data_IF_963667277725
#
_entry.id   IF_963667277725
#
_cell.length_a   1.000
_cell.length_b   1.000
_cell.length_c   1.000
_cell.angle_alpha   90.00
_cell.angle_beta   90.00
_cell.angle_gamma   90.00
#
_symmetry.space_group_name_H-M   'P 1'
#
loop_
_entity.id
_entity.type
_entity.pdbx_description
1 polymer ?
#
# COMPACT_ATOMS: atom_id res chain seq x y z
N UNK A 1 2.32 -19.48 14.13
CA UNK A 1 2.13 -18.09 13.21
C UNK A 1 0.64 -18.45 12.59
N UNK A 2 0.19 -19.47 12.74
CA UNK A 2 -1.11 -19.72 11.80
C UNK A 2 -2.67 -19.50 12.98
N UNK A 3 -2.36 -19.53 13.92
CA UNK A 3 -3.45 -18.92 15.01
C UNK A 3 -4.14 -17.63 14.95
N UNK A 4 -2.89 -17.02 14.47
CA UNK A 4 -3.06 -15.58 14.78
C UNK A 4 -4.24 -15.38 13.58
N UNK A 5 -4.24 -15.30 12.19
CA UNK A 5 -5.07 -15.16 10.90
C UNK A 5 -6.63 -15.49 11.14
N UNK A 6 -6.88 -16.88 11.91
CA UNK A 6 -8.16 -17.07 11.99
C UNK A 6 -8.83 -16.39 13.18
N UNK A 7 -8.48 -15.64 13.99
CA UNK A 7 -9.12 -14.73 15.58
C UNK A 7 -9.83 -13.47 14.17
N UNK A 8 -9.03 -12.94 13.56
CA UNK A 8 -9.21 -11.71 12.49
C UNK A 8 -10.59 -12.01 11.82
N UNK A 9 -10.69 -13.04 11.07
CA UNK A 9 -11.82 -13.51 9.82
C UNK A 9 -13.24 -13.68 11.03
N UNK A 10 -12.77 -13.56 11.97
CA UNK A 10 -13.76 -14.16 13.04
C UNK A 10 -14.95 -12.65 13.67
N UNK A 11 -13.72 -11.51 13.82
CA UNK A 11 -14.55 -10.07 14.15
C UNK A 11 -15.46 -9.62 12.88
N UNK A 12 -14.93 -10.01 12.29
CA UNK A 12 -15.68 -9.06 10.81
C UNK A 12 -17.44 -9.68 10.68
N UNK A 13 -17.83 -10.77 11.31
CA UNK A 13 -19.52 -11.47 10.72
C UNK A 13 -20.12 -10.39 11.95
N UNK A 14 -21.47 -9.87 10.66
CA UNK A 14 -22.16 -8.91 11.21
C UNK A 14 -22.81 -9.38 12.15
N UNK A 15 -23.76 -8.63 13.16
CA UNK A 15 -24.08 -8.69 14.28
C UNK A 15 -25.68 -9.36 14.32
N UNK A 16 -25.88 -9.60 13.35
CA UNK A 16 -27.03 -10.71 12.60
C UNK A 16 -27.15 -12.00 13.45
N UNK A 17 -25.76 -12.52 13.86
CA UNK A 17 -25.39 -14.09 14.13
C UNK A 17 -25.69 -14.48 15.58
N UNK A 18 -26.00 -12.74 16.64
CA UNK A 18 -26.62 -12.50 18.04
C UNK A 18 -28.17 -13.43 18.23
N UNK A 19 -29.01 -12.89 17.00
CA UNK A 19 -30.55 -13.11 16.68
C UNK A 19 -30.73 -14.52 16.71
N UNK A 20 -29.89 -15.30 16.17
CA UNK A 20 -30.15 -16.74 16.36
C UNK A 20 -30.36 -17.64 17.79
N UNK A 21 -30.12 -16.89 18.47
CA UNK A 21 -30.05 -17.47 19.94
C UNK A 21 -31.73 -16.80 20.79
N UNK A 22 -32.53 -15.98 20.19
CA UNK A 22 -33.65 -15.49 20.86
C UNK A 22 -34.87 -16.59 19.59
N UNK A 23 -34.01 -16.72 18.39
CA UNK A 23 -35.14 -17.94 18.18
C UNK A 23 -35.19 -19.47 18.38
N UNK A 24 -34.20 -19.78 19.27
CA UNK A 24 -34.34 -20.53 20.09
C UNK A 24 -35.13 -20.93 21.18
N UNK A 25 -35.15 -19.64 21.53
CA UNK A 25 -36.12 -19.30 22.49
C UNK A 25 -38.02 -19.58 22.50
N UNK A 26 -37.82 -19.13 21.18
CA UNK A 26 -39.63 -19.15 20.79
C UNK A 26 -40.22 -20.15 19.98
N UNK A 27 -39.14 -21.20 19.42
CA UNK A 27 -39.43 -22.04 18.92
C UNK A 27 -39.43 -23.53 20.33
N UNK A 28 -39.09 -23.32 21.01
CA UNK A 28 -39.02 -24.06 22.59
C UNK A 28 -40.32 -24.07 23.26
N UNK A 29 -40.73 -22.68 23.27
CA UNK A 29 -42.07 -22.32 23.47
C UNK A 29 -43.13 -23.15 22.97
N UNK A 30 -43.44 -23.14 21.89
CA UNK A 30 -44.41 -23.63 21.16
C UNK A 30 -44.37 -25.10 20.51
N UNK A 31 -43.90 -25.73 20.85
CA UNK A 31 -43.49 -27.03 20.42
C UNK A 31 -42.91 -28.38 21.54
N UNK A 32 -43.52 -28.68 22.55
CA UNK A 32 -42.82 -29.26 23.68
C UNK A 32 -42.60 -31.04 23.44
N UNK A 33 -43.45 -31.62 22.76
CA UNK A 33 -42.97 -32.75 21.84
C UNK A 33 -42.29 -33.37 20.58
N UNK A 34 -41.46 -32.07 20.19
CA UNK A 34 -40.76 -32.81 19.02
C UNK A 34 -39.29 -32.50 19.27
N UNK A 35 -39.07 -31.69 20.45
CA UNK A 35 -38.01 -30.81 21.01
C UNK A 35 -36.92 -31.80 20.68
N UNK A 36 -36.41 -33.45 20.42
CA UNK A 36 -35.13 -33.75 20.18
C UNK A 36 -35.16 -34.12 18.64
N UNK A 37 -36.34 -34.05 17.88
CA UNK A 37 -35.97 -34.16 16.16
C UNK A 37 -35.12 -32.75 15.75
N UNK A 38 -36.14 -31.80 16.30
CA UNK A 38 -35.91 -30.46 15.75
C UNK A 38 -34.66 -30.24 16.03
N UNK A 39 -33.99 -30.10 17.29
CA UNK A 39 -32.64 -29.82 17.42
C UNK A 39 -32.16 -30.60 16.80
N UNK A 40 -31.76 -31.91 16.63
CA UNK A 40 -31.09 -32.96 15.73
C UNK A 40 -30.87 -32.58 14.16
N UNK A 41 -32.31 -31.54 13.62
CA UNK A 41 -32.28 -31.11 12.21
C UNK A 41 -30.85 -29.47 12.37
N UNK A 42 -31.44 -28.73 13.26
CA UNK A 42 -31.29 -27.32 12.95
C UNK A 42 -29.44 -27.61 13.45
N UNK A 43 -28.78 -28.86 14.54
CA UNK A 43 -27.38 -28.64 14.43
C UNK A 43 -27.05 -29.45 13.02
N UNK A 44 -27.43 -30.45 12.28
CA UNK A 44 -26.73 -30.76 11.16
C UNK A 44 -26.81 -29.47 10.13
N UNK A 45 -28.09 -28.82 10.04
CA UNK A 45 -28.32 -27.40 9.58
C UNK A 45 -26.70 -26.44 9.54
N UNK A 46 -26.50 -26.23 11.03
CA UNK A 46 -25.77 -25.57 11.20
C UNK A 46 -24.14 -26.15 11.10
N UNK A 47 -23.76 -27.49 11.00
CA UNK A 47 -22.98 -28.41 10.87
C UNK A 47 -22.71 -27.95 9.27
N UNK A 48 -23.72 -28.02 8.35
CA UNK A 48 -23.59 -27.83 6.81
C UNK A 48 -23.21 -26.22 6.77
N UNK A 49 -23.98 -25.17 7.54
CA UNK A 49 -23.51 -23.93 7.16
C UNK A 49 -22.01 -23.50 7.38
N UNK A 50 -21.47 -24.46 8.43
CA UNK A 50 -20.72 -23.71 9.01
C UNK A 50 -19.17 -24.51 7.94
N UNK A 51 -19.52 -25.61 7.77
CA UNK A 51 -18.77 -26.70 6.82
C UNK A 51 -18.88 -26.00 5.27
N UNK A 52 -20.02 -25.14 4.66
CA UNK A 52 -19.48 -24.70 3.42
C UNK A 52 -19.45 -23.23 3.42
N UNK A 53 -19.56 -22.61 4.78
CA UNK A 53 -19.33 -21.42 4.91
C UNK A 53 -17.22 -21.39 4.76
N UNK A 54 -16.75 -22.58 5.37
CA UNK A 54 -15.29 -22.80 5.39
C UNK A 54 -14.53 -23.13 4.29
N UNK A 55 -15.50 -23.94 3.33
CA UNK A 55 -14.97 -24.41 1.75
C UNK A 55 -15.52 -23.18 1.17
N UNK A 56 -16.07 -22.44 1.51
CA UNK A 56 -16.12 -20.93 0.52
C UNK A 56 -15.27 -20.44 0.22
N UNK A 57 -14.82 -20.02 1.98
CA UNK A 57 -13.51 -18.95 2.25
C UNK A 57 -12.38 -20.09 1.73
N UNK A 58 -12.57 -21.10 2.03
CA UNK A 58 -11.02 -21.53 1.41
C UNK A 58 -10.82 -21.91 0.03
N UNK A 59 -11.90 -21.59 -0.71
CA UNK A 59 -11.83 -21.82 -2.34
C UNK A 59 -11.39 -20.18 -2.48
N UNK A 60 -12.17 -19.39 -1.86
CA UNK A 60 -11.54 -17.96 -2.07
C UNK A 60 -10.23 -17.68 -1.63
N UNK A 61 -9.27 -18.00 -0.85
CA UNK A 61 -8.43 -17.89 -0.20
C UNK A 61 -7.17 -18.36 -1.48
N UNK A 62 -7.69 -19.52 -1.85
CA UNK A 62 -6.65 -20.28 -3.10
C UNK A 62 -7.03 -19.56 -3.84
N UNK A 63 -8.04 -19.02 -4.27
CA UNK A 63 -8.36 -18.05 -6.04
C UNK A 63 -7.67 -17.40 -5.73
N UNK A 64 -7.30 -16.22 -4.84
CA UNK A 64 -6.73 -15.12 -4.93
C UNK A 64 -4.94 -15.44 -5.25
N UNK A 65 -4.58 -15.89 -6.46
CA UNK A 65 -3.16 -15.80 -6.76
C UNK A 65 -3.10 -14.12 -7.42
N UNK A 66 -2.36 -13.28 -6.62
CA UNK A 66 -2.06 -12.24 -7.52
C UNK A 66 -1.58 -11.82 -8.84
N UNK A 67 -0.92 -12.67 -9.06
CA UNK A 67 -0.04 -12.75 -9.70
C UNK A 67 -0.77 -13.44 -11.56
N UNK A 68 -2.05 -13.52 -11.27
CA UNK A 68 -2.69 -14.69 -12.55
C UNK A 68 -3.23 -13.51 -13.60
N UNK A 69 -3.03 -12.47 -13.53
CA UNK A 69 -3.12 -11.61 -14.87
C UNK A 69 -1.87 -11.27 -15.06
N UNK A 70 -1.08 -10.98 -14.60
CA UNK A 70 0.51 -11.10 -15.08
C UNK A 70 1.03 -11.65 -16.41
N UNK A 71 0.87 -10.92 -17.57
CA UNK A 71 2.07 -11.84 -18.83
C UNK A 71 2.91 -12.58 -18.29
N UNK A 72 3.67 -13.49 -19.37
CA UNK A 72 4.45 -14.09 -19.33
C UNK A 72 5.69 -13.05 -19.07
N UNK A 73 6.97 -13.41 -19.24
CA UNK A 73 7.83 -12.91 -19.28
C UNK A 73 7.90 -11.74 -18.36
N UNK A 74 7.22 -10.98 -18.00
CA UNK A 74 6.60 -9.51 -16.84
C UNK A 74 6.70 -10.26 -15.64
N UNK A 75 6.85 -9.32 -14.39
CA UNK A 75 6.80 -9.45 -12.82
C UNK A 75 6.03 -8.28 -12.25
N UNK A 76 5.19 -9.05 -11.60
CA UNK A 76 3.83 -8.30 -10.73
C UNK A 76 5.23 -7.21 -9.54
N UNK A 77 4.99 -5.94 -9.27
CA UNK A 77 5.60 -5.15 -8.78
C UNK A 77 4.73 -5.26 -7.33
N UNK A 78 5.39 -6.20 -6.34
CA UNK A 78 5.20 -6.25 -5.07
C UNK A 78 5.45 -5.68 -4.08
N UNK A 79 6.57 -4.99 -3.65
CA UNK A 79 7.18 -3.94 -2.44
C UNK A 79 7.91 -2.99 -3.57
N UNK A 80 7.62 -1.49 -2.78
CA UNK A 80 8.82 -1.04 -2.69
C UNK A 80 8.97 -0.26 -1.90
N UNK A 81 10.28 -0.25 -1.38
CA UNK A 81 10.94 0.30 -0.03
C UNK A 81 11.85 1.38 -0.08
N UNK A 82 11.90 2.00 0.40
CA UNK A 82 13.41 3.25 0.32
C UNK A 82 13.77 3.37 1.74
N UNK A 83 15.07 2.60 1.79
CA UNK A 83 16.16 2.84 2.77
C UNK A 83 16.85 4.48 2.93
N UNK A 84 17.09 4.52 3.94
CA UNK A 84 17.82 5.92 4.13
C UNK A 84 19.25 5.33 4.84
N UNK A 85 20.38 5.88 4.93
CA UNK A 85 21.40 5.91 5.55
C UNK A 85 21.18 7.03 6.65
N UNK A 86 20.97 8.41 6.45
CA UNK A 86 20.63 9.38 6.89
C UNK A 86 19.28 9.52 8.12
N UNK A 87 19.71 9.85 9.45
CA UNK A 87 17.62 9.91 9.81
C UNK A 87 17.48 11.10 9.88
N UNK A 88 18.18 12.17 9.18
CA UNK A 88 17.73 13.56 8.97
C UNK A 88 17.21 12.96 7.41
N UNK A 89 17.04 12.38 6.96
CA UNK A 89 16.43 12.12 5.76
C UNK A 89 15.38 11.27 5.71
N UNK A 90 13.90 11.56 6.20
CA UNK A 90 12.75 10.81 6.12
C UNK A 90 12.54 9.73 4.30
N UNK A 91 12.41 9.01 4.88
CA UNK A 91 12.18 7.91 3.60
C UNK A 91 10.66 8.46 2.88
N UNK A 92 9.77 8.80 4.19
CA UNK A 92 8.16 9.69 3.83
C UNK A 92 8.63 10.42 2.63
N UNK A 93 9.57 11.66 2.80
CA UNK A 93 9.60 12.62 2.11
C UNK A 93 9.91 12.20 0.49
N UNK A 94 10.67 11.45 0.49
CA UNK A 94 11.19 10.58 -1.04
C UNK A 94 10.10 9.82 -1.58
N UNK A 95 9.08 9.42 -0.86
CA UNK A 95 7.93 8.37 -1.75
C UNK A 95 7.09 9.34 -2.76
N UNK A 96 7.20 10.62 -2.73
CA UNK A 96 6.00 11.17 -3.53
C UNK A 96 6.95 11.72 -5.12
N UNK A 97 7.92 11.01 -4.96
CA UNK A 97 9.28 11.00 -6.44
C UNK A 97 9.02 9.44 -6.93
N UNK A 98 8.38 8.53 -6.43
CA UNK A 98 8.08 7.18 -7.08
C UNK A 98 7.60 7.60 -8.00
N UNK A 99 7.82 6.89 -8.79
CA UNK A 99 6.75 6.70 -10.65
C UNK A 99 5.73 5.51 -10.63
N UNK A 100 6.46 4.53 -9.89
CA UNK A 100 5.86 3.50 -9.56
C UNK A 100 5.48 2.95 -8.23
N UNK A 101 4.18 2.67 -7.76
CA UNK A 101 3.98 2.11 -6.48
C UNK A 101 2.94 0.64 -6.55
N UNK A 102 3.48 0.20 -5.84
CA UNK A 102 2.73 -0.98 -6.13
C UNK A 102 1.22 -1.49 -5.72
N UNK A 103 0.95 -2.05 -6.13
CA UNK A 103 -1.16 -1.94 -5.74
C UNK A 103 -1.39 -2.25 -4.46
N UNK A 104 -2.00 -1.35 -3.80
CA UNK A 104 -2.71 -0.66 -2.47
C UNK A 104 -2.84 -2.28 -1.54
N UNK A 105 -2.15 -2.44 -0.45
CA UNK A 105 -2.36 -3.23 0.69
C UNK A 105 -3.38 -2.97 1.53
N UNK A 106 -4.71 -3.09 2.08
CA UNK A 106 -5.39 -3.21 2.90
C UNK A 106 -5.24 -3.53 4.43
N UNK A 107 -4.95 -3.03 5.06
CA UNK A 107 -3.89 -3.59 6.52
C UNK A 107 -2.90 -4.09 6.53
N UNK A 108 -1.95 -3.84 5.11
CA UNK A 108 -0.91 -4.68 4.74
C UNK A 108 -0.57 -5.30 4.84
N UNK A 109 -1.43 -6.56 4.85
CA UNK A 109 -1.60 -7.61 4.39
C UNK A 109 -2.46 -8.21 3.17
N UNK A 110 -3.88 -7.65 2.89
CA UNK A 110 -4.37 -8.06 1.59
C UNK A 110 -4.12 -6.67 0.40
N UNK A 111 -4.47 -7.54 -1.15
CA UNK A 111 -4.58 -6.92 -1.98
C UNK A 111 -6.53 -7.03 -2.45
N UNK A 112 -7.22 -6.69 -1.71
CA UNK A 112 -8.10 -6.87 -2.18
C UNK A 112 -8.70 -6.38 -3.38
N UNK A 113 -8.10 -5.31 -3.51
CA UNK A 113 -9.20 -4.76 -5.08
C UNK A 113 -8.12 -5.26 -6.32
N UNK A 114 -6.82 -5.76 -6.50
CA UNK A 114 -6.01 -6.77 -7.24
C UNK A 114 -6.93 -8.34 -6.47
N UNK A 115 -7.06 -8.85 -5.93
CA UNK A 115 -7.32 -9.79 -5.72
C UNK A 115 -9.27 -10.12 -6.42
N UNK A 116 -9.91 -9.08 -6.46
CA UNK A 116 -11.00 -8.30 -6.74
C UNK A 116 -10.93 -8.58 -8.51
N UNK A 117 -9.90 -7.92 -8.99
CA UNK A 117 -9.45 -7.90 -10.52
C UNK A 117 -9.48 -9.16 -11.22
N UNK A 118 -8.90 -9.80 -10.26
CA UNK A 118 -8.19 -11.77 -10.40
C UNK A 118 -9.49 -12.66 -10.64
N UNK A 119 -10.57 -12.12 -9.60
CA UNK A 119 -11.64 -12.73 -9.96
C UNK A 119 -12.25 -12.59 -11.25
N UNK A 120 -11.97 -11.89 -12.26
CA UNK A 120 -12.46 -11.79 -13.22
C UNK A 120 -12.13 -12.63 -14.37
N UNK A 121 -13.23 -14.05 -14.82
CA UNK A 121 -12.56 -14.44 -16.08
C UNK A 121 -12.05 -13.63 -17.41
N UNK A 122 -11.17 -14.35 -18.27
CA UNK A 122 -11.15 -13.81 -19.24
C UNK A 122 -11.84 -13.44 -20.09
N UNK A 123 -13.11 -13.68 -20.36
CA UNK A 123 -14.02 -13.12 -21.18
C UNK A 123 -14.58 -11.90 -20.94
N UNK A 124 -14.26 -10.43 -21.48
CA UNK A 124 -14.74 -9.53 -20.71
C UNK A 124 -16.21 -9.11 -21.87
N UNK A 125 -16.71 -9.91 -22.10
CA UNK A 125 -17.94 -9.53 -22.76
C UNK A 125 -19.41 -9.55 -21.94
N UNK A 126 -18.46 -10.89 -20.94
CA UNK A 126 -19.72 -11.31 -19.61
C UNK A 126 -19.78 -9.69 -18.84
N UNK A 127 -21.24 -9.25 -18.17
CA UNK A 127 -21.52 -8.10 -17.72
C UNK A 127 -20.63 -8.25 -16.02
N UNK A 128 -20.99 -9.75 -15.67
CA UNK A 128 -20.31 -9.47 -14.40
C UNK A 128 -18.72 -9.67 -14.43
N UNK A 129 -18.07 -9.47 -15.22
CA UNK A 129 -16.84 -9.68 -15.45
C UNK A 129 -16.37 -8.58 -15.37
N UNK A 130 -17.19 -7.65 -16.25
CA UNK A 130 -16.92 -6.16 -16.37
C UNK A 130 -16.66 -5.28 -15.09
N UNK A 131 -18.31 -5.55 -14.29
CA UNK A 131 -18.30 -5.50 -12.71
C UNK A 131 -17.16 -5.69 -12.11
N UNK A 132 -16.63 -6.77 -12.14
CA UNK A 132 -15.90 -7.26 -11.25
C UNK A 132 -14.28 -6.26 -11.83
N UNK A 133 -13.83 -6.58 -12.56
CA UNK A 133 -12.46 -5.57 -13.43
C UNK A 133 -12.62 -4.01 -13.07
N UNK A 134 -13.81 -3.13 -13.17
CA UNK A 134 -14.28 -2.07 -12.46
C UNK A 134 -14.24 -1.73 -11.20
N UNK A 135 -14.43 -2.78 -10.24
CA UNK A 135 -14.30 -2.66 -9.05
C UNK A 135 -13.23 -3.15 -8.63
N UNK A 136 -12.23 -3.89 -9.26
CA UNK A 136 -10.80 -4.59 -8.68
C UNK A 136 -9.50 -2.99 -9.81
N UNK A 137 -8.78 -3.30 -9.74
CA UNK A 137 -7.11 -2.59 -9.81
C UNK A 137 -6.45 -3.54 -10.59
N UNK A 138 -6.25 -2.76 -11.44
CA UNK A 138 -5.26 -4.17 -12.61
C UNK A 138 -4.07 -4.60 -12.16
N UNK A 139 -3.09 -5.25 -12.06
CA UNK A 139 -1.61 -5.84 -11.69
C UNK A 139 -0.54 -4.93 -11.79
N UNK A 140 -0.16 -4.29 -11.07
CA UNK A 140 0.79 -3.06 -11.29
C UNK A 140 2.21 -3.96 -11.71
N UNK A 141 2.58 -3.89 -13.14
CA UNK A 141 3.55 -4.78 -14.11
C UNK A 141 5.33 -3.96 -13.28
N UNK A 142 5.64 -4.23 -13.11
CA UNK A 142 7.33 -3.79 -12.83
C UNK A 142 7.71 -3.55 -14.01
N UNK A 143 8.39 -2.12 -14.30
CA UNK A 143 8.74 -1.24 -15.27
C UNK A 143 10.20 -0.86 -15.11
N UNK A 144 11.33 -1.00 -15.68
CA UNK A 144 12.49 -0.95 -15.31
C UNK A 144 12.60 0.75 -15.68
N UNK A 145 11.76 1.34 -16.60
CA UNK A 145 12.44 2.30 -16.96
C UNK A 145 11.27 3.67 -15.99
N UNK A 146 10.42 3.46 -15.53
CA UNK A 146 9.75 4.04 -14.26
C UNK A 146 10.63 3.82 -13.23
N UNK A 147 11.09 2.61 -12.87
CA UNK A 147 11.92 2.57 -11.57
C UNK A 147 13.10 3.54 -11.61
N UNK A 148 13.89 3.36 -12.98
CA UNK A 148 14.99 4.11 -13.35
C UNK A 148 14.79 6.07 -13.27
N UNK A 149 13.50 6.20 -13.38
CA UNK A 149 12.87 7.66 -13.08
C UNK A 149 13.06 7.85 -11.79
N UNK A 150 12.22 6.74 -11.19
CA UNK A 150 12.14 7.40 -9.60
C UNK A 150 13.51 7.47 -8.79
N UNK A 151 14.57 6.92 -9.24
CA UNK A 151 16.10 7.10 -8.99
C UNK A 151 16.46 8.17 -8.86
N UNK A 152 16.37 8.93 -10.44
CA UNK A 152 16.81 9.92 -10.62
C UNK A 152 15.96 11.71 -10.31
N UNK A 153 14.87 10.74 -9.89
CA UNK A 153 13.94 11.92 -9.18
C UNK A 153 14.28 12.23 -7.77
N UNK A 154 14.34 10.90 -7.22
CA UNK A 154 15.27 10.76 -5.77
C UNK A 154 16.28 11.74 -5.23
N UNK A 155 17.63 11.31 -6.50
CA UNK A 155 18.57 12.09 -6.41
C UNK A 155 18.42 13.79 -6.47
N UNK A 156 18.23 13.87 -7.69
CA UNK A 156 17.71 15.04 -7.82
C UNK A 156 16.90 15.66 -6.86
N UNK A 157 15.90 15.52 -6.03
CA UNK A 157 14.85 15.47 -4.86
C UNK A 157 16.11 15.98 -3.54
N UNK A 158 17.40 14.97 -3.42
CA UNK A 158 18.49 15.40 -2.43
C UNK A 158 19.29 16.22 -2.75
N UNK A 159 19.85 16.41 -4.16
CA UNK A 159 20.29 17.54 -4.44
C UNK A 159 20.11 18.91 -3.98
N UNK A 160 18.15 18.73 -4.40
CA UNK A 160 17.79 20.42 -3.81
C UNK A 160 17.02 20.22 -2.79
N UNK A 161 17.76 19.69 -2.13
CA UNK A 161 17.65 19.69 -0.68
C UNK A 161 19.36 19.69 0.13
N UNK A 162 20.17 20.22 -0.66
CA UNK A 162 21.16 20.33 -0.23
C UNK A 162 22.38 19.55 -0.21
N UNK A 163 22.04 17.85 -0.69
CA UNK A 163 22.99 17.04 -0.42
C UNK A 163 23.73 16.29 -1.87
N UNK A 164 24.17 17.47 -2.31
CA UNK A 164 24.69 17.67 -3.59
C UNK A 164 25.86 16.18 -4.08
N UNK A 165 26.17 15.44 -3.15
CA UNK A 165 26.70 14.01 -3.14
C UNK A 165 25.74 13.31 -3.15
N UNK A 166 24.22 12.91 -2.89
CA UNK A 166 23.43 12.25 -2.54
C UNK A 166 23.67 11.19 -3.86
N UNK A 167 23.13 9.63 -3.38
CA UNK A 167 22.85 8.46 -4.56
C UNK A 167 22.08 7.98 -4.07
N UNK A 168 21.42 7.66 -4.90
CA UNK A 168 20.42 6.28 -5.06
C UNK A 168 20.64 5.29 -6.02
N UNK A 169 20.93 3.89 -5.11
CA UNK A 169 21.00 2.89 -5.53
C UNK A 169 19.93 2.12 -5.59
N UNK A 170 19.63 1.10 -6.92
CA UNK A 170 18.43 0.53 -6.50
C UNK A 170 18.47 -1.20 -6.78
N UNK A 171 18.43 -2.19 -6.24
CA UNK A 171 18.28 -3.21 -5.82
C UNK A 171 16.57 -4.16 -6.41
N UNK A 172 16.80 -5.21 -6.95
CA UNK A 172 15.73 -6.05 -7.08
C UNK A 172 15.99 -7.27 -6.73
N UNK A 173 14.48 -7.82 -5.96
CA UNK A 173 14.62 -8.94 -6.06
C UNK A 173 13.40 -9.64 -6.62
N UNK A 174 13.49 -10.84 -7.45
CA UNK A 174 12.58 -11.77 -7.72
C UNK A 174 11.93 -12.87 -6.99
N UNK A 175 10.57 -13.09 -6.51
CA UNK A 175 10.25 -14.35 -6.57
C UNK A 175 9.42 -14.21 -7.02
N UNK A 176 9.74 -15.94 -7.95
CA UNK A 176 8.42 -16.13 -9.31
C UNK A 176 8.32 -14.63 -10.15
N UNK A 177 7.01 -14.94 -9.90
CA UNK A 177 6.25 -13.53 -10.74
C UNK A 177 6.10 -12.52 -9.96
N UNK A 178 6.81 -12.38 -9.10
CA UNK A 178 6.74 -10.83 -8.26
C UNK A 178 8.29 -10.34 -8.32
N UNK A 179 8.15 -8.66 -8.22
CA UNK A 179 9.64 -7.97 -8.08
C UNK A 179 9.67 -7.13 -6.72
N UNK A 180 10.44 -7.08 -5.83
CA UNK A 180 10.83 -6.04 -4.80
C UNK A 180 11.57 -5.29 -5.20
N UNK A 181 11.23 -3.78 -5.40
CA UNK A 181 12.75 -3.12 -5.67
C UNK A 181 12.68 -2.73 -3.99
N UNK A 182 14.28 -2.27 -3.96
CA UNK A 182 14.74 -1.15 -2.87
C UNK A 182 15.12 -0.58 -3.40
N UNK A 183 15.00 1.55 -2.84
CA UNK A 183 15.71 2.75 -3.40
C UNK A 183 16.55 2.08 -1.65
N UNK A 184 18.15 2.20 -1.99
CA UNK A 184 19.10 2.70 -0.92
C UNK A 184 19.47 4.09 -1.21
N UNK A 185 19.01 4.88 -0.95
CA UNK A 185 19.41 6.72 -0.54
C UNK A 185 20.51 6.88 0.60
N UNK A 186 21.89 7.05 -0.06
CA UNK A 186 23.31 7.42 0.55
C UNK A 186 22.96 8.88 0.50
N UNK A 187 22.86 9.72 1.34
CA UNK A 187 22.46 11.46 1.84
C UNK A 187 23.86 11.79 1.56
N UNK A 188 25.09 11.27 2.11
CA UNK A 188 26.54 11.70 2.42
C UNK A 188 25.89 13.17 2.95
N UNK A 189 27.10 14.40 2.60
CA UNK A 189 27.47 15.19 4.03
C UNK A 189 26.27 16.43 3.40
N UNK A 190 25.24 16.97 4.04
CA UNK A 190 24.69 17.83 3.25
C UNK A 190 25.32 19.41 3.19
N UNK A 191 25.27 20.43 2.39
CA UNK A 191 25.70 21.65 1.72
C UNK A 191 25.30 23.01 2.88
N UNK A 192 25.87 23.55 3.60
CA UNK A 192 25.46 24.36 4.01
C UNK A 192 25.13 25.91 3.76
N UNK A 193 24.63 26.83 3.61
CA UNK A 193 24.97 28.24 3.51
C UNK A 193 25.91 28.79 4.85
N UNK A 194 27.31 28.93 4.17
CA UNK A 194 28.32 29.86 4.81
C UNK A 194 28.28 31.63 4.92
N UNK A 195 27.86 31.98 3.64
CA UNK A 195 27.57 33.44 4.04
C UNK A 195 26.61 33.44 2.48
N UNK A 196 26.50 34.80 2.92
CA UNK A 196 25.43 35.55 1.98
C UNK A 196 26.02 37.06 1.41
N UNK A 197 26.45 37.11 -0.02
CA UNK A 197 27.07 38.31 -0.31
C UNK A 197 26.15 39.52 -1.41
N UNK A 198 25.24 40.19 -0.73
CA UNK A 198 24.61 40.83 -1.89
C UNK A 198 25.43 41.98 -2.49
N UNK A 199 25.91 42.22 -3.78
CA UNK A 199 26.19 42.98 -4.26
C UNK A 199 25.43 43.62 -5.65
N UNK A 200 25.35 44.64 -4.85
CA UNK A 200 24.35 46.04 -5.72
C UNK A 200 25.05 47.11 -5.86
N UNK A 201 25.07 47.22 -7.25
CA UNK A 201 25.82 48.10 -7.74
C UNK A 201 24.85 49.53 -7.36
N UNK A 202 23.67 49.58 -6.97
CA UNK A 202 22.90 51.21 -6.69
C UNK A 202 22.86 51.07 -5.44
N UNK A 203 23.17 52.18 -4.95
CA UNK A 203 22.95 52.63 -3.82
C UNK A 203 21.78 52.69 -2.69
N UNK A 204 20.85 53.46 -3.74
CA UNK A 204 18.97 52.79 -3.16
C UNK A 204 18.89 51.93 -2.95
N UNK A 205 18.74 51.20 -3.60
CA UNK A 205 18.21 49.50 -4.01
C UNK A 205 19.24 48.75 -2.37
N UNK A 206 20.58 49.00 -2.74
CA UNK A 206 21.20 48.33 -1.66
C UNK A 206 21.01 48.38 -0.27
N UNK A 207 20.48 49.44 -0.09
CA UNK A 207 19.51 50.25 1.39
C UNK A 207 18.48 49.34 1.66
N UNK A 208 17.96 49.63 0.69
CA UNK A 208 16.60 48.96 0.78
C UNK A 208 16.42 46.95 0.55
N UNK A 209 17.58 46.79 0.29
CA UNK A 209 17.83 45.33 0.93
C UNK A 209 18.35 45.06 1.86
N UNK A 210 19.17 45.49 1.92
CA UNK A 210 19.81 45.36 3.71
C UNK A 210 18.67 45.88 4.66
N UNK A 211 17.88 46.90 4.67
CA UNK A 211 16.78 46.82 5.58
C UNK A 211 15.82 46.00 5.64
N UNK A 212 14.85 45.83 4.48
CA UNK A 212 13.62 45.17 4.59
C UNK A 212 14.04 43.39 4.25
N UNK A 213 14.70 43.29 3.25
CA UNK A 213 14.63 42.04 2.72
C UNK A 213 16.26 41.03 3.13
N UNK A 214 16.90 41.12 3.88
CA UNK A 214 17.61 40.77 4.64
C UNK A 214 17.18 40.07 5.41
N UNK A 215 16.66 40.66 6.49
CA UNK A 215 15.42 39.84 7.50
C UNK A 215 14.49 38.72 7.38
N UNK A 216 13.79 39.08 6.08
CA UNK A 216 12.71 38.11 5.79
C UNK A 216 13.54 37.37 4.42
N UNK A 217 14.53 37.29 4.03
CA UNK A 217 14.91 35.82 3.51
C UNK A 217 15.06 34.74 3.69
N UNK A 218 14.64 34.17 2.43
CA UNK A 218 14.38 32.34 3.28
C UNK A 218 16.18 32.00 2.89
N UNK A 219 17.12 32.87 2.15
CA UNK A 219 18.33 32.49 2.49
C UNK A 219 18.72 32.62 4.22
N UNK A 220 19.01 31.93 4.76
CA UNK A 220 19.79 31.98 6.23
C UNK A 220 21.49 31.39 6.09
N UNK A 221 22.11 31.93 6.61
CA UNK A 221 23.72 31.30 7.00
C UNK A 221 23.34 30.26 7.79
N UNK A 222 23.87 28.71 8.00
CA UNK A 222 23.59 27.93 8.94
C UNK A 222 22.20 26.98 8.22
N UNK A 223 21.43 27.49 6.96
CA UNK A 223 20.67 26.71 6.52
C UNK A 223 21.10 25.69 5.58
N UNK A 224 20.43 24.84 5.31
CA UNK A 224 20.60 23.85 4.12
C UNK A 224 20.34 24.57 2.79
N UNK A 225 21.55 24.53 1.83
CA UNK A 225 21.29 25.07 0.79
C UNK A 225 19.97 24.20 0.12
N UNK A 226 18.85 24.78 0.26
CA UNK A 226 17.77 24.57 -0.21
C UNK A 226 16.75 25.46 -1.06
#
# INVERSE_FOLDING_TARGET
>A
MIETRLIFVFLLLPKEWLELKKIKCIVARFYPSRKNQVIGEALKIRRVIKASLGAIVGIVLVACSPTRHVPDGSYLLDHVKIETDDKSVKPSDLKSYLRQEPNHRMFGLFRFTLGLYNLSGNDSTKWYNRWVRNAGTPPIIYDPVLIENSRMQMEKAMNNKGYMAARVDVDTVSKGKRMDVFYRVSANTPHYIDDIDYRISNDTISRLVERQYVSHSLLKKGSNFD
#
